data_IF_742127597289
#
_entry.id   IF_742127597289
#
_cell.length_a   1.000
_cell.length_b   1.000
_cell.length_c   1.000
_cell.angle_alpha   90.00
_cell.angle_beta   90.00
_cell.angle_gamma   90.00
#
_symmetry.space_group_name_H-M   'P 1'
#
loop_
_entity.id
_entity.type
_entity.pdbx_description
1 polymer ?
#
# COMPACT_ATOMS: atom_id res chain seq x y z
N UNK A 1 -7.06 58.82 -24.72
CA UNK A 1 -7.75 58.25 -24.02
C UNK A 1 -8.44 56.79 -23.77
N UNK A 2 -9.16 56.59 -25.47
CA UNK A 2 -9.38 55.74 -25.82
C UNK A 2 -8.22 54.58 -26.09
N UNK A 3 -6.69 55.14 -26.94
CA UNK A 3 -5.78 54.29 -27.29
C UNK A 3 -5.02 53.31 -26.15
N UNK A 4 -5.07 54.37 -25.11
CA UNK A 4 -4.54 53.71 -23.79
C UNK A 4 -5.57 52.70 -23.14
N UNK A 5 -6.70 52.97 -23.16
CA UNK A 5 -7.81 51.95 -22.43
C UNK A 5 -7.52 50.49 -23.81
N UNK A 6 -7.42 51.02 -24.98
CA UNK A 6 -7.34 49.45 -26.23
C UNK A 6 -5.91 48.56 -25.87
N UNK A 7 -4.86 49.28 -25.54
CA UNK A 7 -3.52 48.51 -25.08
C UNK A 7 -3.59 48.04 -24.23
N UNK A 8 -4.63 48.68 -23.18
CA UNK A 8 -4.36 48.06 -22.11
C UNK A 8 -5.32 46.67 -22.14
N UNK A 9 -6.18 46.77 -22.58
CA UNK A 9 -7.45 45.45 -22.88
C UNK A 9 -6.73 44.38 -23.37
N UNK A 10 -5.65 44.91 -24.31
CA UNK A 10 -5.41 44.02 -25.31
C UNK A 10 -4.45 43.17 -24.80
N UNK A 11 -3.17 43.89 -23.89
CA UNK A 11 -2.25 43.27 -23.18
C UNK A 11 -2.27 42.27 -22.16
N UNK A 12 -4.25 42.82 -21.24
CA UNK A 12 -4.71 42.03 -20.37
C UNK A 12 -5.38 40.81 -21.01
N UNK A 13 -5.93 40.75 -22.66
CA UNK A 13 -6.20 39.77 -23.14
C UNK A 13 -5.00 38.34 -23.46
N UNK A 14 -3.70 39.28 -23.41
CA UNK A 14 -2.37 38.55 -23.44
C UNK A 14 -2.09 37.86 -22.72
N UNK A 15 -1.93 38.32 -21.57
CA UNK A 15 -1.65 37.83 -20.24
C UNK A 15 -2.46 36.82 -19.87
N UNK A 16 -4.36 36.73 -19.71
CA UNK A 16 -5.36 36.02 -19.63
C UNK A 16 -5.05 35.00 -20.42
N UNK A 17 -4.40 34.54 -22.16
CA UNK A 17 -4.37 33.55 -22.68
C UNK A 17 -2.80 32.79 -22.29
N UNK A 18 -1.90 33.60 -21.93
CA UNK A 18 -0.92 33.00 -21.43
C UNK A 18 -0.94 32.19 -19.73
N UNK A 19 -1.86 33.13 -18.89
CA UNK A 19 -2.18 31.70 -17.90
C UNK A 19 -3.06 30.78 -18.04
N UNK A 20 -4.22 30.86 -19.03
CA UNK A 20 -4.79 29.89 -19.52
C UNK A 20 -3.71 28.61 -20.17
N UNK A 21 -2.59 28.92 -21.00
CA UNK A 21 -1.36 28.22 -21.49
C UNK A 21 -0.83 27.12 -20.37
N UNK A 22 -0.42 28.11 -19.60
CA UNK A 22 0.26 28.10 -18.47
C UNK A 22 -0.51 26.86 -17.23
N UNK A 23 -1.96 27.34 -17.50
CA UNK A 23 -2.32 26.34 -16.42
C UNK A 23 -2.75 24.63 -16.70
N UNK A 24 -3.14 24.78 -18.36
CA UNK A 24 -3.01 23.61 -19.20
C UNK A 24 -1.84 22.60 -19.07
N UNK A 25 -0.53 23.74 -18.91
CA UNK A 25 0.78 22.27 -18.96
C UNK A 25 0.91 21.97 -17.75
N UNK A 26 0.37 22.63 -16.64
CA UNK A 26 0.58 21.88 -15.14
C UNK A 26 -0.45 20.98 -14.86
N UNK A 27 -1.47 21.27 -15.45
CA UNK A 27 -2.78 20.09 -15.53
C UNK A 27 -2.05 19.07 -16.40
N UNK A 28 -1.26 18.76 -17.34
CA UNK A 28 -0.68 18.20 -17.77
C UNK A 28 0.33 17.11 -17.21
N UNK A 29 1.59 18.32 -16.75
CA UNK A 29 2.48 17.80 -15.78
C UNK A 29 1.74 16.61 -14.46
N UNK A 30 0.78 17.14 -14.21
CA UNK A 30 0.00 16.96 -12.88
C UNK A 30 -0.22 15.09 -12.57
N UNK A 31 -1.19 15.03 -14.01
CA UNK A 31 -1.70 14.01 -15.22
C UNK A 31 -0.52 13.23 -15.17
N UNK A 32 0.50 13.82 -16.01
CA UNK A 32 1.63 12.62 -16.02
C UNK A 32 2.65 11.78 -14.62
N UNK A 33 2.51 13.23 -13.56
CA UNK A 33 3.10 13.02 -12.26
C UNK A 33 2.14 12.02 -11.60
N UNK A 34 1.16 12.21 -11.66
CA UNK A 34 0.03 11.12 -11.21
C UNK A 34 0.27 9.62 -11.74
N UNK A 35 0.67 9.30 -13.52
CA UNK A 35 0.43 8.10 -13.89
C UNK A 35 2.22 7.84 -13.21
N UNK A 36 3.01 8.60 -13.27
CA UNK A 36 4.42 7.94 -12.70
C UNK A 36 4.20 7.25 -11.12
N UNK A 37 3.52 8.66 -10.31
CA UNK A 37 3.36 7.63 -8.98
C UNK A 37 2.33 6.58 -8.78
N UNK A 38 1.67 6.49 -9.95
CA UNK A 38 0.38 5.05 -9.77
C UNK A 38 1.30 3.53 -10.21
N UNK A 39 2.49 3.80 -10.87
CA UNK A 39 3.78 2.84 -10.72
C UNK A 39 4.49 2.90 -9.95
N UNK A 40 4.92 3.82 -9.22
CA UNK A 40 6.04 3.67 -7.58
C UNK A 40 5.10 3.99 -6.64
N UNK A 41 3.45 3.98 -6.52
CA UNK A 41 2.68 3.58 -5.38
C UNK A 41 2.70 2.23 -4.90
N UNK A 42 3.03 1.09 -5.52
CA UNK A 42 2.99 -0.35 -4.98
C UNK A 42 4.29 -0.67 -4.31
N UNK A 43 5.46 0.55 -4.48
CA UNK A 43 6.79 0.20 -3.41
C UNK A 43 6.60 1.18 -2.48
N UNK A 44 5.96 2.79 -2.87
CA UNK A 44 5.97 3.17 -1.07
C UNK A 44 4.73 2.62 -0.43
N UNK A 45 3.38 2.19 -0.96
CA UNK A 45 2.90 1.33 0.11
C UNK A 45 3.11 0.48 1.14
N UNK A 46 4.24 -0.31 0.00
CA UNK A 46 4.76 -1.52 1.15
C UNK A 46 5.43 -1.22 2.05
N UNK A 47 6.33 0.10 1.92
CA UNK A 47 7.12 0.93 2.93
C UNK A 47 6.11 1.36 4.39
N UNK A 48 4.78 1.79 3.96
CA UNK A 48 3.60 2.26 4.39
C UNK A 48 2.83 1.07 5.17
N UNK A 49 2.33 0.19 4.31
CA UNK A 49 2.07 -0.80 5.55
C UNK A 49 2.70 -1.61 6.04
N UNK A 50 3.80 -1.37 5.92
CA UNK A 50 5.23 -2.48 7.06
C UNK A 50 4.81 -1.79 8.32
N UNK A 51 5.18 -0.41 8.39
CA UNK A 51 4.92 0.38 9.30
C UNK A 51 3.31 0.88 10.47
N UNK A 52 2.19 0.18 9.37
CA UNK A 52 1.16 0.00 10.35
C UNK A 52 0.61 -1.64 10.67
N UNK A 53 1.32 -2.19 9.96
CA UNK A 53 1.31 -4.14 9.89
C UNK A 53 1.99 -4.14 11.29
N UNK A 54 2.84 -3.26 12.32
CA UNK A 54 3.55 -2.89 13.01
C UNK A 54 2.63 -2.81 14.08
N UNK A 55 1.08 -2.45 14.17
CA UNK A 55 0.29 -1.57 14.70
C UNK A 55 -1.63 -2.77 14.61
N UNK A 56 -1.48 -3.46 13.98
CA UNK A 56 -2.77 -4.17 13.99
C UNK A 56 -2.14 -5.32 14.66
N UNK A 57 -3.03 -6.00 15.73
CA UNK A 57 -2.19 -6.90 16.68
C UNK A 57 -1.89 -8.13 15.67
N UNK A 58 -0.47 -8.07 15.63
CA UNK A 58 0.12 -9.45 15.53
C UNK A 58 0.18 -10.58 16.46
N UNK A 59 -0.63 -10.70 17.15
CA UNK A 59 -0.69 -12.04 17.78
C UNK A 59 -1.37 -13.40 17.15
N UNK A 60 -1.58 -12.81 15.98
CA UNK A 60 -2.27 -14.61 15.20
C UNK A 60 -0.47 -15.78 14.83
N UNK A 61 -1.35 -16.78 14.73
CA UNK A 61 -0.69 -17.95 15.24
C UNK A 61 0.23 -17.51 13.35
N UNK A 62 0.12 -17.26 12.89
CA UNK A 62 0.94 -17.05 10.97
C UNK A 62 2.08 -16.40 11.66
N UNK A 63 2.33 -15.65 12.86
CA UNK A 63 3.52 -15.20 13.14
C UNK A 63 4.36 -15.59 14.78
N UNK A 64 3.83 -16.81 14.97
CA UNK A 64 3.69 -17.16 15.85
C UNK A 64 5.33 -18.39 16.49
N UNK A 65 5.88 -18.15 17.30
CA UNK A 65 7.02 -19.04 17.51
C UNK A 65 6.56 -20.15 17.47
N UNK A 66 5.42 -20.40 18.43
CA UNK A 66 5.30 -22.14 18.93
C UNK A 66 4.36 -22.73 17.54
N UNK A 67 4.36 -22.14 16.15
CA UNK A 67 3.54 -22.75 15.08
C UNK A 67 4.78 -23.71 14.55
N UNK A 68 4.08 -24.72 14.85
CA UNK A 68 4.73 -25.98 13.33
C UNK A 68 3.36 -26.26 12.18
N UNK A 69 4.48 -26.52 10.84
CA UNK A 69 3.73 -26.54 10.16
C UNK A 69 3.60 -28.57 9.97
N UNK A 70 3.12 -28.56 9.48
CA UNK A 70 3.14 -30.45 8.79
C UNK A 70 2.20 -30.48 7.10
N UNK A 71 2.77 -31.23 7.00
CA UNK A 71 2.23 -32.10 5.62
C UNK A 71 1.29 -33.15 5.66
N UNK A 72 -0.26 -33.38 5.01
CA UNK A 72 -0.74 -34.35 5.10
C UNK A 72 -1.25 -34.82 3.93
N UNK A 73 0.27 -36.14 4.03
CA UNK A 73 0.00 -36.78 2.54
C UNK A 73 -1.40 -37.85 2.45
N UNK A 74 -1.91 -37.21 1.49
CA UNK A 74 -3.60 -38.19 1.29
C UNK A 74 -3.10 -38.95 -0.02
N UNK A 75 -3.90 -40.31 0.15
CA UNK A 75 -3.78 -41.17 -0.82
C UNK A 75 -4.17 -40.93 -2.46
N UNK A 76 -4.62 -39.37 -2.39
CA UNK A 76 -5.25 -39.06 -3.30
C UNK A 76 -4.36 -37.91 -4.33
N UNK A 77 -3.04 -37.47 -3.96
CA UNK A 77 -2.02 -36.97 -4.41
C UNK A 77 -2.12 -35.65 -4.01
N UNK A 78 -2.88 -34.90 -3.47
CA UNK A 78 -3.11 -33.66 -2.95
C UNK A 78 -2.40 -33.32 -1.44
N UNK A 79 -1.39 -32.95 -1.94
CA UNK A 79 -0.32 -32.85 -0.31
C UNK A 79 -1.26 -31.58 0.21
N UNK A 80 -1.85 -31.63 1.31
CA UNK A 80 -2.42 -30.84 2.07
C UNK A 80 -1.60 -30.03 3.61
N UNK A 81 -1.40 -29.18 3.87
CA UNK A 81 -0.44 -28.29 4.72
C UNK A 81 -1.41 -28.17 6.16
N UNK A 82 -1.41 -28.76 7.24
CA UNK A 82 -2.11 -27.97 8.30
C UNK A 82 -0.97 -27.37 9.62
N UNK A 83 -1.32 -26.95 10.41
CA UNK A 83 -0.19 -25.89 11.49
C UNK A 83 -1.18 -26.60 12.83
N UNK A 84 0.27 -26.73 13.77
CA UNK A 84 -0.06 -26.72 15.06
C UNK A 84 0.67 -26.43 15.93
N UNK A 85 -0.09 -25.87 17.02
CA UNK A 85 0.63 -25.20 18.00
C UNK A 85 1.34 -26.02 19.18
N UNK A 86 2.40 -25.80 19.22
CA UNK A 86 3.26 -26.56 20.36
C UNK A 86 3.15 -26.40 21.49
N UNK A 87 2.88 -25.27 21.85
CA UNK A 87 2.12 -25.27 23.21
C UNK A 87 0.72 -26.21 23.62
N UNK A 88 0.15 -26.41 23.25
CA UNK A 88 -1.51 -26.79 23.40
C UNK A 88 -1.57 -27.89 22.46
N UNK A 89 -0.65 -28.37 21.82
CA UNK A 89 -0.70 -29.64 20.91
C UNK A 89 -1.96 -29.27 20.21
N UNK A 90 -2.83 -28.74 19.87
CA UNK A 90 -3.63 -28.78 18.37
C UNK A 90 -3.79 -28.12 17.28
N UNK A 91 -4.82 -28.71 16.75
CA UNK A 91 -4.45 -28.00 14.89
C UNK A 91 -5.37 -26.32 15.58
N UNK A 92 -4.42 -25.27 14.44
CA UNK A 92 -4.97 -23.85 14.22
C UNK A 92 -5.24 -23.34 12.94
N UNK A 93 -5.85 -22.45 13.02
CA UNK A 93 -5.51 -21.34 11.60
C UNK A 93 -4.68 -20.65 11.67
N UNK A 94 -3.93 -20.24 10.74
CA UNK A 94 -3.00 -19.10 10.57
C UNK A 94 -4.02 -17.83 11.02
N UNK A 95 -5.11 -17.75 10.57
CA UNK A 95 -5.84 -16.70 11.19
C UNK A 95 -6.00 -16.98 12.52
N UNK A 96 -6.01 -17.46 13.57
CA UNK A 96 -6.18 -17.73 14.58
C UNK A 96 -5.82 -16.90 15.50
N UNK A 97 -6.01 -16.37 16.47
CA UNK A 97 -5.24 -15.31 17.83
C UNK A 97 -4.75 -16.94 18.38
N UNK A 98 -3.35 -16.30 19.21
CA UNK A 98 -3.09 -16.95 20.62
C UNK A 98 -2.34 -15.93 21.66
N UNK A 99 -3.45 -16.75 22.73
CA UNK A 99 -3.01 -16.14 24.23
C UNK A 99 -1.34 -16.08 24.62
N UNK A 100 -0.96 -17.35 24.18
CA UNK A 100 0.78 -17.11 24.46
C UNK A 100 1.79 -16.80 22.92
N UNK A 101 1.35 -15.39 22.50
CA UNK A 101 2.03 -15.49 20.93
C UNK A 101 3.42 -15.05 21.70
N UNK A 102 4.10 -15.30 21.10
CA UNK A 102 5.55 -14.97 20.96
C UNK A 102 6.04 -14.77 19.60
N UNK A 103 6.84 -13.64 19.51
CA UNK A 103 7.16 -13.42 18.15
C UNK A 103 7.63 -14.44 17.92
N UNK A 104 8.78 -14.85 16.28
CA UNK A 104 9.40 -15.30 15.94
C UNK A 104 10.67 -15.07 15.87
N UNK A 105 11.15 -14.08 15.60
CA UNK A 105 12.30 -13.01 16.06
C UNK A 105 12.80 -12.97 17.13
N UNK A 106 12.05 -13.37 18.19
CA UNK A 106 12.29 -13.08 19.52
C UNK A 106 13.33 -14.02 19.86
N UNK A 107 15.01 -13.51 20.13
CA UNK A 107 15.46 -14.82 20.47
C UNK A 107 15.83 -15.21 21.58
#
# INVERSE_FOLDING_TARGET
MLDLLTILLGAFVILLIVQIVALVRIRQMIVRLRSMLRVIAPILQRHHDIQNARKVNMRICQFCKFRQTYIKATSHGDDDFYYLCKIRNKEVDLTDTCKHFQLETDF
#
